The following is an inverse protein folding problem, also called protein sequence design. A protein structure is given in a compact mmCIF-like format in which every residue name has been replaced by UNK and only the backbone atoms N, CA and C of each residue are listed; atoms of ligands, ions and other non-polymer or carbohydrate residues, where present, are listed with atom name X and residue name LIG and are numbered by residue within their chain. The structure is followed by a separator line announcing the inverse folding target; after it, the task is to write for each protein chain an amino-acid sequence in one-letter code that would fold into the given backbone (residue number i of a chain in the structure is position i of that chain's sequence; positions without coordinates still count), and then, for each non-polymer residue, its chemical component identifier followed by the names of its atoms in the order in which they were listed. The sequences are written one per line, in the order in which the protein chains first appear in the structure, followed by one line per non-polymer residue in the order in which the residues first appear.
data_IF_489025695440
#
_entry.id   IF_489025695440
#
_cell.length_a   1.000
_cell.length_b   1.000
_cell.length_c   1.000
_cell.angle_alpha   90.00
_cell.angle_beta   90.00
_cell.angle_gamma   90.00
#
_symmetry.space_group_name_H-M   'P 1'
#
loop_
_entity.id
_entity.type
_entity.pdbx_description
1 polymer ?
#
# COMPACT_ATOMS: atom_id res chain seq x y z
N UNK A 1 1.20 -22.79 -0.02
CA UNK A 1 0.12 -22.64 -0.63
C UNK A 1 1.10 -22.12 -2.64
N UNK A 2 0.66 -22.88 -3.92
CA UNK A 2 0.94 -22.63 -4.71
C UNK A 2 0.62 -21.50 -5.32
N UNK A 3 1.02 -20.70 -5.52
CA UNK A 3 0.51 -19.33 -6.12
C UNK A 3 -0.29 -19.77 -7.49
N UNK A 4 -1.81 -19.03 -7.58
CA UNK A 4 -2.46 -19.91 -8.64
C UNK A 4 -2.48 -18.49 -9.79
N UNK A 5 -2.53 -19.41 -11.17
CA UNK A 5 -2.23 -18.30 -12.13
C UNK A 5 -3.86 -17.44 -12.34
N UNK A 6 -4.04 -16.23 -13.09
CA UNK A 6 -5.39 -15.72 -13.14
C UNK A 6 -6.03 -16.43 -14.09
N UNK A 7 -5.36 -17.63 -14.51
CA UNK A 7 -6.07 -18.48 -14.95
C UNK A 7 -7.26 -19.62 -13.72
N UNK A 8 -6.54 -20.21 -13.26
CA UNK A 8 -7.15 -20.78 -12.42
C UNK A 8 -8.17 -19.96 -10.87
N UNK A 9 -7.61 -18.52 -10.73
CA UNK A 9 -8.41 -17.64 -10.05
C UNK A 9 -9.66 -17.83 -10.95
N UNK A 10 -9.56 -17.33 -12.19
CA UNK A 10 -10.93 -16.87 -12.99
C UNK A 10 -11.67 -18.30 -12.73
N UNK A 11 -11.11 -19.31 -13.00
CA UNK A 11 -11.97 -21.09 -12.91
C UNK A 11 -12.78 -20.71 -11.41
N UNK A 12 -11.70 -20.97 -10.48
CA UNK A 12 -12.55 -20.91 -8.99
C UNK A 12 -13.22 -19.97 -9.19
N UNK A 13 -13.63 -18.54 -9.70
CA UNK A 13 -14.69 -17.82 -9.35
C UNK A 13 -15.69 -18.35 -9.83
N UNK A 14 -15.71 -18.87 -11.14
CA UNK A 14 -16.92 -19.34 -11.65
C UNK A 14 -17.75 -20.20 -11.06
N UNK A 15 -16.65 -21.13 -10.34
CA UNK A 15 -17.39 -21.92 -9.74
C UNK A 15 -17.58 -21.88 -8.81
N UNK A 16 -16.76 -21.45 -7.36
CA UNK A 16 -17.31 -20.99 -6.04
C UNK A 16 -18.70 -20.50 -6.24
N UNK A 17 -19.31 -20.38 -4.70
CA UNK A 17 -19.96 -20.03 -4.44
C UNK A 17 -20.66 -18.59 -3.38
N UNK A 18 -19.54 -18.55 -2.41
CA UNK A 18 -19.22 -17.47 -1.33
C UNK A 18 -18.78 -16.08 -2.21
N UNK A 19 -19.57 -14.87 -1.97
CA UNK A 19 -19.11 -13.52 -1.58
C UNK A 19 -17.83 -13.67 -1.61
N UNK A 20 -16.72 -12.80 -2.48
CA UNK A 20 -15.23 -12.92 -2.50
C UNK A 20 -14.44 -11.36 -2.85
N UNK A 21 -13.73 -11.09 -1.94
CA UNK A 21 -12.97 -9.69 -1.86
C UNK A 21 -12.10 -10.35 -1.95
N UNK A 22 -11.40 -9.87 -3.33
CA UNK A 22 -9.49 -9.96 -3.97
C UNK A 22 -8.97 -8.72 -3.40
N UNK A 23 -7.98 -9.31 -2.72
CA UNK A 23 -7.07 -8.56 -2.02
C UNK A 23 -5.45 -8.51 -3.39
N UNK A 24 -4.44 -7.78 -3.06
CA UNK A 24 -3.19 -7.75 -4.28
C UNK A 24 -2.30 -9.15 -2.76
N UNK A 25 -2.11 -8.74 -1.85
CA UNK A 25 -1.15 -9.69 -1.15
C UNK A 25 -1.27 -10.23 -0.26
N UNK A 26 -0.36 -10.14 0.55
CA UNK A 26 -0.46 -11.86 2.18
C UNK A 26 -0.96 -10.68 2.91
N UNK A 27 -0.22 -9.21 2.71
CA UNK A 27 0.12 -8.67 4.00
C UNK A 27 -1.70 -7.62 4.05
N UNK A 28 -2.29 -7.18 2.74
CA UNK A 28 -3.41 -6.62 2.46
C UNK A 28 -4.53 -7.83 3.49
N UNK A 29 -4.43 -9.05 3.02
CA UNK A 29 -4.73 -10.28 3.44
C UNK A 29 -4.82 -10.18 5.31
N UNK A 30 -3.53 -9.83 5.93
CA UNK A 30 -3.63 -9.70 7.01
C UNK A 30 -3.76 -8.63 7.72
N UNK A 31 -4.48 -7.57 6.78
CA UNK A 31 -4.78 -6.12 7.33
C UNK A 31 -6.61 -6.57 8.07
N UNK A 32 -7.29 -6.86 6.93
CA UNK A 32 -8.67 -7.48 6.71
C UNK A 32 -9.14 -8.88 7.63
N UNK A 33 -8.03 -9.68 8.28
CA UNK A 33 -8.26 -11.10 9.35
C UNK A 33 -9.08 -10.71 10.23
N UNK A 34 -9.25 -9.35 10.83
CA UNK A 34 -9.67 -9.63 11.87
C UNK A 34 -11.18 -8.90 11.09
N UNK A 35 -11.63 -8.47 10.15
CA UNK A 35 -12.53 -8.22 9.43
C UNK A 35 -13.24 -9.64 8.99
N UNK A 36 -12.46 -10.72 8.21
CA UNK A 36 -13.12 -11.78 7.76
C UNK A 36 -14.34 -12.86 9.02
N UNK A 37 -13.39 -12.36 10.45
CA UNK A 37 -13.45 -13.34 11.08
C UNK A 37 -14.96 -12.80 11.42
N UNK A 38 -15.15 -11.74 11.41
CA UNK A 38 -16.24 -10.96 12.47
C UNK A 38 -17.25 -11.00 11.30
N UNK A 39 -17.06 -10.87 10.06
CA UNK A 39 -17.83 -11.18 8.89
C UNK A 39 -18.70 -12.20 8.44
N UNK A 40 -18.30 -13.77 9.41
CA UNK A 40 -18.03 -15.03 8.81
C UNK A 40 -19.51 -14.93 8.35
N UNK A 41 -20.70 -14.79 9.50
CA UNK A 41 -22.00 -15.11 8.88
C UNK A 41 -22.56 -14.82 7.14
N UNK A 42 -21.45 -13.75 6.79
CA UNK A 42 -21.95 -13.18 5.58
C UNK A 42 -21.62 -14.28 4.18
N UNK A 43 -20.79 -14.96 4.50
CA UNK A 43 -19.52 -16.14 3.94
C UNK A 43 -18.62 -15.32 3.38
N UNK A 44 -18.50 -14.14 3.51
CA UNK A 44 -17.24 -13.37 2.85
C UNK A 44 -16.12 -14.12 2.85
N UNK A 45 -15.28 -14.47 1.56
CA UNK A 45 -14.16 -14.88 1.37
C UNK A 45 -13.07 -13.62 1.18
N UNK A 46 -12.15 -13.61 2.06
CA UNK A 46 -10.99 -12.93 1.87
C UNK A 46 -9.75 -13.62 0.97
N UNK A 47 -9.39 -13.02 0.03
CA UNK A 47 -8.44 -14.25 -1.09
C UNK A 47 -7.01 -13.34 -1.58
N UNK A 48 -6.07 -13.65 -1.55
CA UNK A 48 -4.67 -13.16 -2.06
C UNK A 48 -4.31 -13.37 -3.50
N UNK A 49 -4.06 -12.85 -4.37
CA UNK A 49 -3.69 -13.07 -5.83
C UNK A 49 -2.42 -13.03 -5.97
N UNK A 50 -1.38 -12.63 -5.41
CA UNK A 50 0.29 -12.50 -5.42
C UNK A 50 -0.03 -11.18 -6.67
N UNK A 51 -0.20 -10.35 -6.31
CA UNK A 51 0.15 -9.00 -6.71
C UNK A 51 -1.03 -8.21 -7.68
N UNK A 52 -0.74 -6.82 -7.40
CA UNK A 52 -1.65 -5.95 -8.70
C UNK A 52 -1.91 -6.84 -10.19
N UNK A 53 -0.62 -6.96 -11.06
CA UNK A 53 -0.78 -7.56 -11.93
C UNK A 53 -1.86 -8.74 -12.23
N UNK A 54 -1.56 -9.53 -11.17
CA UNK A 54 -2.47 -10.88 -11.09
C UNK A 54 -3.75 -10.17 -10.95
N UNK A 55 -4.48 -9.11 -10.18
CA UNK A 55 -5.75 -8.78 -9.54
C UNK A 55 -6.31 -8.17 -10.72
N UNK A 56 -5.48 -6.98 -11.63
CA UNK A 56 -6.34 -6.45 -12.92
C UNK A 56 -6.59 -7.50 -13.94
N UNK A 57 -5.55 -8.64 -14.38
CA UNK A 57 -6.18 -9.78 -15.03
C UNK A 57 -6.84 -10.06 -14.59
N UNK A 58 -7.83 -10.78 -13.52
CA UNK A 58 -8.74 -11.00 -12.96
C UNK A 58 -9.63 -10.08 -13.39
N UNK A 59 -9.64 -9.13 -13.03
CA UNK A 59 -10.87 -7.85 -13.08
C UNK A 59 -11.12 -7.21 -13.82
N UNK A 60 -10.06 -7.72 -15.41
CA UNK A 60 -10.60 -7.51 -17.18
C UNK A 60 -11.79 -8.61 -17.10
N UNK A 61 -11.29 -10.10 -16.66
CA UNK A 61 -12.45 -10.98 -17.07
C UNK A 61 -13.24 -11.14 -16.28
N UNK A 62 -13.30 -9.66 -15.32
CA UNK A 62 -15.19 -10.57 -14.38
C UNK A 62 -16.43 -10.33 -14.93
N UNK A 63 -16.47 -9.97 -16.58
CA UNK A 63 -17.93 -10.67 -16.91
C UNK A 63 -17.66 -11.86 -17.37
N UNK A 64 -16.94 -12.71 -17.11
CA UNK A 64 -16.79 -14.83 -17.29
C UNK A 64 -17.23 -14.89 -15.85
N UNK A 65 -17.37 -13.90 -15.14
CA UNK A 65 -18.21 -14.87 -13.44
C UNK A 65 -19.07 -13.80 -13.15
N UNK A 66 -19.71 -12.48 -13.83
CA UNK A 66 -20.71 -11.87 -13.91
C UNK A 66 -22.02 -12.27 -12.80
N UNK A 67 -22.54 -13.16 -12.96
CA UNK A 67 -23.10 -14.15 -11.64
C UNK A 67 -22.38 -14.15 -10.04
N UNK A 68 -21.34 -13.36 -10.26
CA UNK A 68 -20.72 -14.18 -8.77
C UNK A 68 -20.59 -11.95 -8.08
N UNK A 69 -20.62 -11.94 -7.06
CA UNK A 69 -20.38 -11.07 -5.64
C UNK A 69 -18.92 -11.33 -5.77
N UNK A 70 -18.44 -10.50 -6.50
CA UNK A 70 -16.47 -10.51 -6.37
C UNK A 70 -16.45 -8.67 -6.30
N UNK A 71 -15.23 -8.36 -5.08
CA UNK A 71 -15.24 -6.68 -5.19
C UNK A 71 -13.22 -7.12 -5.63
N UNK A 72 -12.93 -6.12 -5.62
CA UNK A 72 -11.02 -6.10 -5.95
C UNK A 72 -10.49 -4.85 -4.98
N UNK A 73 -9.98 -5.04 -4.03
CA UNK A 73 -9.20 -4.31 -3.69
C UNK A 73 -8.07 -3.80 -3.76
N UNK A 74 -7.31 -2.95 -4.90
CA UNK A 74 -6.07 -2.52 -5.08
C UNK A 74 -5.58 -1.57 -3.98
N UNK A 75 -4.24 -1.27 -4.23
CA UNK A 75 -3.61 -0.01 -3.25
C UNK A 75 -3.46 0.78 -4.58
N UNK A 76 -3.52 2.20 -4.43
CA UNK A 76 -3.12 3.05 -5.27
C UNK A 76 -1.86 3.28 -6.16
N UNK A 77 -1.03 2.73 -5.70
CA UNK A 77 0.46 2.64 -6.05
C UNK A 77 1.09 4.38 -6.50
N UNK A 78 1.87 3.86 -7.74
CA UNK A 78 1.96 5.33 -8.17
C UNK A 78 0.71 6.38 -8.75
N UNK A 79 -0.29 5.13 -8.76
CA UNK A 79 -1.48 6.41 -9.03
C UNK A 79 -1.87 7.30 -8.06
N UNK A 80 -1.67 7.20 -7.16
CA UNK A 80 -1.70 8.60 -6.05
C UNK A 80 -0.94 9.94 -7.05
N UNK A 81 -0.49 9.55 -7.81
CA UNK A 81 0.77 10.76 -8.91
C UNK A 81 0.29 11.05 -9.73
N UNK A 82 -0.67 10.07 -10.46
CA UNK A 82 -1.09 9.57 -11.94
C UNK A 82 -2.47 9.96 -12.13
N UNK A 83 -3.20 9.65 -11.27
CA UNK A 83 -4.29 9.53 -11.40
C UNK A 83 -4.85 7.54 -11.40
N UNK A 84 -5.98 7.63 -10.96
CA UNK A 84 -7.09 6.00 -11.21
C UNK A 84 -6.79 6.12 -12.61
N UNK A 85 -6.70 5.12 -13.52
CA UNK A 85 -6.99 4.59 -14.64
C UNK A 85 -8.79 3.94 -14.78
N UNK A 86 -9.32 4.58 -15.97
CA UNK A 86 -10.76 5.14 -16.29
C UNK A 86 -11.23 3.44 -16.23
N UNK A 87 -10.49 2.60 -16.69
CA UNK A 87 -10.95 0.85 -16.73
C UNK A 87 -10.60 0.34 -15.17
N UNK A 88 -10.50 0.98 -14.36
CA UNK A 88 -10.36 0.75 -12.94
C UNK A 88 -11.87 1.57 -11.95
N UNK A 89 -12.67 2.43 -12.47
CA UNK A 89 -13.51 3.24 -12.35
C UNK A 89 -14.83 2.58 -12.35
N UNK A 90 -14.77 1.24 -11.79
CA UNK A 90 -16.04 0.42 -11.81
C UNK A 90 -16.47 0.10 -10.13
N UNK A 91 -17.42 -0.12 -9.86
CA UNK A 91 -18.39 -0.17 -8.45
C UNK A 91 -17.99 -1.04 -7.98
N UNK A 92 -16.86 -2.18 -8.25
CA UNK A 92 -16.45 -3.47 -7.70
C UNK A 92 -15.17 -3.11 -7.31
N UNK A 93 -14.57 -1.96 -7.61
CA UNK A 93 -13.22 -1.87 -7.42
C UNK A 93 -13.09 -0.91 -6.29
N UNK A 94 -12.18 -1.14 -5.12
CA UNK A 94 -11.88 -0.37 -3.78
C UNK A 94 -10.44 -0.30 -3.99
N UNK A 95 -10.63 0.90 -3.45
CA UNK A 95 -9.09 1.57 -3.29
C UNK A 95 -8.41 2.00 -2.06
N UNK A 96 -7.23 1.62 -1.72
CA UNK A 96 -6.36 2.22 -0.49
C UNK A 96 -6.37 3.76 -0.31
N UNK A 97 -6.78 4.23 0.94
CA UNK A 97 -6.78 5.88 1.11
C UNK A 97 -5.57 6.49 0.23
N UNK A 98 -4.00 5.98 0.80
CA UNK A 98 -2.69 6.58 0.89
C UNK A 98 -1.86 5.79 -0.64
N UNK A 99 -0.83 5.31 -0.60
CA UNK A 99 0.10 4.46 -1.67
C UNK A 99 -0.50 3.32 -1.43
N UNK A 100 -0.48 2.83 -0.52
CA UNK A 100 -0.70 1.12 -0.07
C UNK A 100 -1.43 0.76 0.90
N UNK A 101 -1.95 -0.25 1.40
CA UNK A 101 -2.59 -0.48 2.52
C UNK A 101 -2.14 -0.01 4.10
N UNK A 102 -0.45 -0.40 3.63
CA UNK A 102 0.54 -0.19 4.99
C UNK A 102 0.14 1.21 5.02
N UNK A 103 0.33 2.13 4.26
CA UNK A 103 -0.15 3.80 4.78
C UNK A 103 -1.39 3.63 5.41
N UNK A 104 -2.22 3.42 5.04
CA UNK A 104 -3.86 3.37 5.98
C UNK A 104 -3.54 2.83 7.02
N UNK A 105 -3.04 1.94 7.62
CA UNK A 105 -2.36 1.46 8.12
C UNK A 105 -1.45 1.93 9.82
N UNK A 106 -0.47 2.65 8.81
CA UNK A 106 0.29 3.69 9.72
C UNK A 106 -0.24 4.83 10.06
N UNK A 107 -1.00 5.11 9.60
CA UNK A 107 -1.95 6.34 10.05
C UNK A 107 -2.97 6.44 10.98
N UNK A 108 -3.30 5.02 10.88
CA UNK A 108 -4.52 4.45 11.50
C UNK A 108 -3.80 4.53 13.14
N UNK A 109 -2.88 3.53 12.59
CA UNK A 109 -1.94 2.99 14.43
C UNK A 109 -1.42 4.30 14.39
N UNK A 110 -1.10 5.64 13.87
CA UNK A 110 -0.33 7.34 14.31
C UNK A 110 1.48 6.64 14.93
N UNK A 111 1.54 5.60 14.05
CA UNK A 111 3.37 5.13 14.50
C UNK A 111 4.00 6.61 14.81
N UNK A 112 4.01 7.36 14.17
CA UNK A 112 4.36 8.73 14.03
C UNK A 112 4.40 9.63 15.38
N UNK A 113 3.80 8.75 16.35
CA UNK A 113 2.98 9.27 17.77
C UNK A 113 4.48 8.72 18.63
N UNK A 114 4.80 7.33 18.37
CA UNK A 114 5.47 6.75 18.67
C UNK A 114 7.14 7.28 18.50
N UNK A 115 7.78 8.03 17.72
CA UNK A 115 8.87 8.63 17.87
C UNK A 115 9.01 9.79 18.88
N UNK A 116 9.97 10.02 19.71
CA UNK A 116 9.93 11.04 20.90
C UNK A 116 11.63 11.55 20.07
N UNK A 117 11.26 13.10 20.85
CA UNK A 117 12.57 14.11 21.16
C UNK A 117 13.49 13.72 19.55
N UNK A 118 14.42 13.92 19.25
CA UNK A 118 15.58 13.82 18.03
C UNK A 118 15.49 12.34 17.00
N UNK A 119 14.24 11.23 17.68
CA UNK A 119 13.96 10.40 16.88
C UNK A 119 13.04 10.77 15.69
N UNK A 120 12.21 12.30 15.51
CA UNK A 120 11.12 12.68 15.25
C UNK A 120 12.25 13.60 13.96
N UNK A 121 13.42 14.38 14.57
CA UNK A 121 14.23 14.98 13.59
C UNK A 121 15.09 13.71 12.74
N UNK A 122 15.59 13.35 12.62
CA UNK A 122 15.67 11.72 12.34
C UNK A 122 14.90 11.40 11.18
N UNK A 123 13.18 10.95 12.12
CA UNK A 123 12.50 10.95 10.43
C UNK A 123 12.34 11.86 9.55
N UNK A 124 12.60 13.19 10.07
CA UNK A 124 12.05 14.20 8.97
C UNK A 124 13.47 14.30 7.90
N UNK A 125 14.45 14.12 8.57
CA UNK A 125 15.81 13.89 7.89
C UNK A 125 16.10 12.80 6.36
N UNK A 126 15.20 11.51 6.77
CA UNK A 126 15.60 10.44 6.11
C UNK A 126 14.29 10.51 5.17
N UNK A 127 12.81 11.23 5.55
CA UNK A 127 11.82 11.57 4.81
C UNK A 127 12.64 12.87 3.04
N UNK A 128 13.19 14.14 4.02
CA UNK A 128 13.87 14.84 3.45
C UNK A 128 14.86 13.98 2.15
N UNK A 129 15.33 13.51 2.38
CA UNK A 129 16.52 13.02 1.39
C UNK A 129 15.92 11.62 0.40
N UNK A 130 15.34 11.06 0.51
CA UNK A 130 13.98 10.01 0.23
C UNK A 130 13.20 10.60 -0.36
N UNK A 131 12.46 11.64 -0.38
CA UNK A 131 11.93 12.60 -1.07
C UNK A 131 12.96 12.85 -2.07
N UNK A 132 14.10 13.69 -2.08
CA UNK A 132 14.27 13.97 -3.01
C UNK A 132 15.17 12.78 -4.30
N UNK A 133 14.43 11.45 -3.72
CA UNK A 133 15.11 10.48 -4.93
C UNK A 133 13.89 10.09 -5.82
N UNK A 134 12.81 9.89 -4.40
CA UNK A 134 11.42 9.57 -5.01
C UNK A 134 11.19 10.71 -6.14
N UNK A 135 11.16 12.27 -6.18
CA UNK A 135 10.83 12.81 -6.77
C UNK A 135 10.96 12.73 -8.47
N UNK A 136 12.70 12.59 -8.22
CA UNK A 136 13.02 12.01 -9.70
C UNK A 136 12.72 10.59 -9.97
N UNK A 137 12.38 9.81 -9.21
CA UNK A 137 11.49 8.63 -9.57
C UNK A 137 10.72 8.66 -10.72
N UNK A 138 9.74 9.49 -9.66
CA UNK A 138 8.48 9.56 -10.12
C UNK A 138 8.25 10.48 -11.78
N UNK A 139 9.25 10.83 -11.76
CA UNK A 139 8.74 11.83 -12.90
C UNK A 139 9.55 11.36 -13.73
N UNK A 140 10.90 10.30 -13.68
CA UNK A 140 11.12 9.33 -14.60
C UNK A 140 10.40 7.99 -15.00
N UNK A 141 9.09 7.60 -14.22
CA UNK A 141 8.27 7.13 -14.39
C UNK A 141 7.12 7.42 -15.23
N UNK A 142 6.63 8.97 -14.71
CA UNK A 142 5.21 9.71 -15.89
C UNK A 142 5.90 9.74 -16.88
N UNK A 143 7.27 10.31 -17.27
CA UNK A 143 8.15 10.51 -18.32
C UNK A 143 8.63 9.63 -19.30
N UNK A 144 8.23 7.80 -18.76
CA UNK A 144 8.61 6.86 -19.44
C UNK A 144 9.72 5.95 -19.46
N UNK A 145 10.94 7.25 -18.91
CA UNK A 145 12.13 6.62 -18.63
C UNK A 145 12.28 5.73 -17.44
N UNK A 146 12.00 4.55 -17.23
CA UNK A 146 11.91 3.80 -16.05
C UNK A 146 13.47 3.31 -15.12
N UNK A 147 14.43 4.38 -15.60
CA UNK A 147 15.97 4.20 -14.85
C UNK A 147 15.79 4.13 -13.60
N UNK A 148 14.62 4.56 -12.46
CA UNK A 148 14.98 5.10 -11.73
C UNK A 148 13.67 4.71 -10.49
N UNK A 149 13.96 3.40 -9.88
CA UNK A 149 12.95 2.77 -9.31
C UNK A 149 12.14 3.29 -8.34
N UNK A 150 10.94 3.10 -8.02
CA UNK A 150 10.15 3.65 -6.86
C UNK A 150 10.02 2.80 -5.64
N UNK A 151 10.57 1.71 -6.28
CA UNK A 151 10.59 0.53 -5.04
C UNK A 151 11.52 -0.06 -3.95
N UNK A 152 12.70 0.90 -4.27
CA UNK A 152 14.29 0.67 -3.27
C UNK A 152 13.57 1.06 -1.98
N UNK A 153 14.63 -0.10 -1.34
CA UNK A 153 14.65 0.04 0.35
C UNK A 153 15.23 1.12 0.55
N UNK A 154 14.96 1.95 1.82
CA UNK A 154 15.37 2.76 2.38
C UNK A 154 17.26 3.19 2.25
N UNK A 155 17.77 1.85 2.78
CA UNK A 155 19.72 1.80 2.85
C UNK A 155 19.97 1.52 1.07
N UNK A 156 19.09 1.27 0.49
CA UNK A 156 19.58 1.56 -0.94
C UNK A 156 19.78 3.03 -1.81
N UNK A 157 18.54 4.19 -0.87
CA UNK A 157 18.21 5.11 -1.45
C UNK A 157 19.79 5.97 -0.63
N UNK A 158 19.66 6.28 0.77
CA UNK A 158 20.84 6.54 1.68
C UNK A 158 21.65 6.29 2.43
N UNK A 159 22.57 6.30 2.93
CA UNK A 159 23.70 6.22 3.83
C UNK A 159 22.80 6.56 5.47
N UNK A 160 24.00 6.33 6.17
CA UNK A 160 23.85 6.25 7.41
C UNK A 160 23.93 7.86 7.91
N UNK A 161 24.40 8.78 7.55
CA UNK A 161 24.51 10.13 7.09
C UNK A 161 22.88 10.75 6.35
N UNK A 162 22.46 9.83 6.02
CA UNK A 162 21.06 10.67 4.88
C UNK A 162 21.58 10.92 3.92
N UNK A 163 22.72 11.26 3.24
CA UNK A 163 23.35 11.37 2.22
C UNK A 163 22.42 10.16 1.30
N UNK A 164 22.09 11.22 -0.31
CA UNK A 164 21.78 9.69 -1.09
C UNK A 164 23.02 9.04 -1.79
N UNK A 165 22.98 7.87 -1.79
CA UNK A 165 23.86 6.67 -2.34
C UNK A 165 24.51 7.24 -3.46
N UNK A 166 26.09 7.51 -3.34
CA UNK A 166 26.48 7.72 -4.66
C UNK A 166 26.33 7.16 -5.87
N UNK A 167 25.95 6.25 -6.39
CA UNK A 167 25.54 5.27 -7.28
C UNK A 167 24.33 5.96 -7.84
N UNK A 168 23.13 6.07 -7.11
CA UNK A 168 22.42 6.84 -7.31
C UNK A 168 22.23 8.58 -7.83
N UNK A 169 23.72 9.16 -7.35
CA UNK A 169 23.85 10.61 -7.85
C UNK A 169 24.08 10.63 -8.82
N UNK A 170 24.24 9.76 -9.86
CA UNK A 170 24.76 9.52 -11.41
C UNK A 170 23.54 10.53 -12.02
N UNK A 171 22.27 9.88 -11.41
CA UNK A 171 20.93 10.35 -12.05
C UNK A 171 20.46 11.60 -11.32
N UNK A 172 21.30 12.24 -10.72
CA UNK A 172 21.27 13.54 -10.14
C UNK A 172 21.97 14.64 -10.88
N UNK A 173 22.80 14.93 -11.70
CA UNK A 173 24.01 15.34 -12.41
C UNK A 173 23.23 16.92 -13.19
N UNK A 174 22.04 16.34 -13.93
CA UNK A 174 21.81 17.60 -14.93
C UNK A 174 20.55 18.26 -14.68
N UNK A 175 19.60 17.97 -13.72
CA UNK A 175 18.26 18.85 -13.22
C UNK A 175 18.20 18.46 -11.64
N UNK A 176 17.87 19.34 -11.73
CA UNK A 176 17.08 19.05 -9.80
C UNK A 176 15.84 18.62 -9.35
N UNK A 177 15.76 18.09 -8.61
CA UNK A 177 14.79 16.91 -8.18
C UNK A 177 13.41 18.35 -8.51
N UNK A 178 12.34 17.67 -9.40
CA UNK A 178 11.19 18.89 -9.16
C UNK A 178 10.47 19.38 -8.21
N UNK A 179 10.54 20.44 -7.97
CA UNK A 179 10.02 21.05 -6.45
C UNK A 179 8.80 20.58 -5.86
N UNK A 180 7.55 21.05 -7.10
CA UNK A 180 6.63 20.53 -6.86
C UNK A 180 5.94 19.04 -6.40
N UNK A 181 6.86 17.97 -6.61
CA UNK A 181 6.92 16.34 -6.52
C UNK A 181 7.57 16.41 -4.67
N UNK A 182 8.79 17.17 -4.66
CA UNK A 182 9.13 17.65 -3.25
C UNK A 182 8.00 17.66 -1.84
N UNK A 183 7.37 18.88 -2.96
CA UNK A 183 6.04 19.55 -1.98
C UNK A 183 5.06 18.61 -1.86
N UNK A 184 4.68 17.98 -2.68
CA UNK A 184 3.64 17.24 -2.38
C UNK A 184 3.64 15.83 -1.93
N UNK A 185 5.17 15.14 -1.57
CA UNK A 185 5.98 14.16 -0.71
C UNK A 185 5.74 14.39 0.58
N UNK A 186 6.36 16.01 0.93
CA UNK A 186 6.38 16.08 2.30
C UNK A 186 5.49 16.65 2.65
N UNK A 187 3.82 17.12 1.85
CA UNK A 187 2.65 17.21 2.66
C UNK A 187 2.09 16.25 3.46
N UNK A 188 2.25 15.62 2.89
CA UNK A 188 1.46 13.99 3.97
C UNK A 188 2.47 12.81 3.55
N UNK A 189 3.16 12.74 4.10
CA UNK A 189 4.41 11.55 3.98
C UNK A 189 4.00 10.40 4.01
N UNK A 190 2.76 10.23 5.03
CA UNK A 190 2.47 8.80 5.25
C UNK A 190 1.55 8.44 4.20
N UNK A 191 0.74 9.65 3.42
CA UNK A 191 -0.17 8.94 2.25
C UNK A 191 0.85 8.78 1.14
N UNK A 192 1.91 9.54 1.22
CA UNK A 192 1.75 9.88 -0.03
C UNK A 192 3.63 9.21 -0.16
N UNK A 193 4.58 8.59 0.94
CA UNK A 193 5.29 7.75 0.59
C UNK A 193 5.04 6.19 0.05
N UNK A 194 5.68 5.43 -0.25
CA UNK A 194 5.27 3.60 0.03
C UNK A 194 5.70 3.49 1.03
N UNK A 195 4.36 2.65 1.30
CA UNK A 195 4.07 2.41 3.28
C UNK A 195 5.45 1.09 2.91
N UNK A 196 5.80 0.60 2.39
CA UNK A 196 6.92 -0.49 2.67
C UNK A 196 8.24 0.44 2.97
N UNK A 197 8.27 1.65 2.58
CA UNK A 197 9.57 2.06 2.55
C UNK A 197 9.53 3.12 4.32
N UNK A 198 8.07 3.52 4.80
CA UNK A 198 8.05 4.22 5.35
C UNK A 198 7.78 3.21 6.84
N UNK A 199 7.47 2.15 6.81
CA UNK A 199 7.80 0.89 7.92
C UNK A 199 9.17 0.70 8.01
N UNK A 200 10.05 0.49 6.72
CA UNK A 200 11.37 0.44 7.05
C UNK A 200 12.23 1.18 7.79
N UNK A 201 11.49 3.23 7.38
CA UNK A 201 12.56 4.30 8.36
C UNK A 201 11.83 4.16 9.68
N UNK A 202 10.63 3.72 9.89
CA UNK A 202 9.76 3.67 11.37
C UNK A 202 10.69 2.26 12.39
N UNK A 203 10.26 1.59 11.39
CA UNK A 203 11.33 -0.10 12.32
C UNK A 203 12.69 0.19 12.35
N UNK A 204 14.06 1.04 11.37
CA UNK A 204 14.91 1.74 11.97
C UNK A 204 15.28 2.27 12.92
N UNK A 205 14.54 3.53 13.26
CA UNK A 205 14.53 4.38 14.18
C UNK A 205 13.83 3.53 15.42
N UNK A 206 12.88 2.75 15.51
CA UNK A 206 12.22 2.57 16.83
C UNK A 206 12.73 1.23 17.26
N UNK A 207 13.65 0.90 16.61
CA UNK A 207 14.74 -0.77 16.87
C UNK A 207 16.07 -0.60 17.50
N UNK A 208 16.12 0.69 17.47
CA UNK A 208 17.71 1.32 18.12
C UNK A 208 17.83 0.93 19.32
N UNK A 209 19.35 0.09 19.67
CA UNK A 209 19.90 -0.13 21.11
C UNK A 209 19.21 0.42 21.82
N UNK A 210 19.29 1.81 22.41
CA UNK A 210 18.90 2.88 23.29
C UNK A 210 17.35 3.08 23.57
N UNK A 211 16.40 2.32 23.02
CA UNK A 211 15.14 2.57 23.07
C UNK A 211 15.01 1.53 24.27
N UNK A 212 14.46 1.88 25.29
CA UNK A 212 13.70 0.99 26.14
C UNK A 212 12.37 -0.17 25.55
N UNK A 213 11.67 0.41 24.72
CA UNK A 213 10.47 -0.46 23.97
C UNK A 213 11.14 0.17 22.42
N UNK A 214 11.54 -1.77 21.96
CA UNK A 214 12.00 -1.97 20.48
C UNK A 214 10.24 -2.35 19.68
N UNK A 215 10.20 -1.85 18.29
CA UNK A 215 9.63 -2.37 17.70
C UNK A 215 9.96 -3.29 16.47
N UNK A 216 9.47 -4.10 16.01
CA UNK A 216 9.91 -5.21 14.50
C UNK A 216 8.42 -3.97 13.67
N UNK A 217 8.82 -4.65 12.28
CA UNK A 217 7.72 -4.43 11.26
C UNK A 217 6.58 -5.02 11.50
N UNK A 218 6.29 -6.17 11.85
CA UNK A 218 5.43 -6.98 12.74
C UNK A 218 4.52 -6.34 13.58
N UNK A 219 5.21 -5.81 15.03
CA UNK A 219 4.82 -5.44 15.60
C UNK A 219 4.04 -4.26 15.50
N UNK A 220 4.52 -3.37 14.50
CA UNK A 220 3.84 -2.05 13.80
C UNK A 220 2.62 -2.11 13.21
N UNK A 221 2.73 -2.91 11.97
CA UNK A 221 1.38 -3.74 11.46
C UNK A 221 0.40 -4.02 12.10
N UNK A 222 0.76 -4.96 13.63
CA UNK A 222 -0.21 -5.59 14.84
C UNK A 222 -1.32 -4.28 15.01
N UNK A 223 -0.06 -3.18 15.88
CA UNK A 223 -0.65 -2.26 16.12
C UNK A 223 -1.52 -1.61 15.86
N UNK A 224 -1.27 -0.86 14.32
CA UNK A 224 -2.17 -0.86 13.57
C UNK A 224 -3.22 -1.18 13.19
N UNK A 225 -3.27 -2.42 13.01
CA UNK A 225 -4.25 -3.10 12.52
C UNK A 225 -5.79 -3.11 13.62
N UNK A 226 -4.99 -3.71 14.89
CA UNK A 226 -5.54 -4.06 16.01
C UNK A 226 -6.50 -2.56 16.35
N UNK A 227 -5.69 -1.13 16.14
CA UNK A 227 -6.56 0.48 16.43
C UNK A 227 -7.67 0.27 15.31
N UNK A 228 -7.76 -0.11 13.82
CA UNK A 228 -8.91 -0.10 13.45
C UNK A 228 -9.03 1.86 13.16
N UNK A 229 -8.65 2.19 12.71
CA UNK A 229 -8.48 3.70 12.69
C UNK A 229 -9.57 3.91 11.17
N UNK A 230 -9.46 5.21 11.26
CA UNK A 230 -10.39 5.77 10.44
C UNK A 230 -10.43 5.12 8.68
N UNK A 231 -9.31 4.54 8.16
CA UNK A 231 -8.79 4.29 7.01
C UNK A 231 -9.55 3.14 6.73
N UNK A 232 -9.15 2.21 7.82
CA UNK A 232 -9.51 0.73 7.97
C UNK A 232 -10.89 0.33 7.98
N UNK A 233 -11.87 1.14 8.48
CA UNK A 233 -13.08 1.30 9.31
C UNK A 233 -13.85 2.03 7.95
N UNK A 234 -13.22 2.66 6.88
CA UNK A 234 -13.69 3.29 5.79
C UNK A 234 -13.73 2.20 4.57
N UNK A 235 -12.57 1.08 4.58
CA UNK A 235 -12.16 0.46 3.45
C UNK A 235 -13.44 -0.72 3.81
N UNK A 236 -13.53 -1.29 5.11
CA UNK A 236 -14.51 -2.49 5.81
C UNK A 236 -15.82 -1.71 5.52
N UNK A 237 -16.25 -1.02 5.81
CA UNK A 237 -17.65 -0.27 5.09
C UNK A 237 -17.55 -0.01 3.86
N UNK A 238 -16.37 -0.14 3.01
CA UNK A 238 -16.61 0.18 1.33
C UNK A 238 -17.27 -0.72 0.67
N UNK A 239 -16.25 -1.85 1.58
CA UNK A 239 -16.37 -3.15 1.25
C UNK A 239 -17.61 -4.04 1.98
N UNK A 240 -18.61 -3.86 2.79
CA UNK A 240 -19.51 -4.33 3.04
C UNK A 240 -21.07 -3.55 2.25
N UNK A 241 -20.64 -2.36 1.95
CA UNK A 241 -21.69 -1.68 1.58
C UNK A 241 -21.36 -1.97 -0.50
N UNK A 242 -20.92 -2.83 -0.58
CA UNK A 242 -20.64 -3.81 -2.02
C UNK A 242 -21.74 -4.74 -1.83
N UNK A 243 -21.41 -5.87 -0.79
CA UNK A 243 -22.39 -6.88 -0.82
C UNK A 243 -23.56 -6.51 -0.38
N UNK A 244 -23.72 -5.71 0.22
CA UNK A 244 -25.10 -5.04 1.02
C UNK A 244 -26.22 -5.32 -0.12
N UNK A 245 -25.80 -3.55 -0.96
CA UNK A 245 -26.48 -3.69 -2.58
C UNK A 245 -26.68 -5.10 -3.37
N UNK A 246 -25.80 -5.90 -3.56
CA UNK A 246 -26.16 -6.88 -4.37
C UNK A 246 -27.06 -8.17 -3.43
N UNK A 247 -27.21 -7.79 -2.36
CA UNK A 247 -28.45 -9.03 -1.48
C UNK A 247 -29.96 -9.21 -2.11
N UNK A 248 -29.93 -8.27 -2.60
CA UNK A 248 -31.30 -8.34 -3.41
C UNK A 248 -31.47 -8.54 -4.59
N UNK A 249 -31.45 -10.26 -4.76
CA UNK A 249 -31.37 -10.86 -6.16
C UNK A 249 -32.30 -12.14 -5.63
#
# INVERSE_FOLDING_TARGET
MTDLSPDDWVAVLKHGDSPTLIVEGRDDFVAFRDFEIENVDWGLTITPVSGKSNLISIFERRNEFSHRKVAFLLDKDEWIFTGIPDFCKDDCVLFTDGYSIENDLIRDGRIYSLLKGNEKDEYQAKIASIGQYLSRSIMATISGCADLPLSLHPRQIIDDNNNIQPDLLYHFKDHLPPQDWIDMLASDPEKNFRGKTLISIYTEILSKKDRKSKYSKSNLMEISAARRGANLTKLEKDVLAFFEKHESV
#
